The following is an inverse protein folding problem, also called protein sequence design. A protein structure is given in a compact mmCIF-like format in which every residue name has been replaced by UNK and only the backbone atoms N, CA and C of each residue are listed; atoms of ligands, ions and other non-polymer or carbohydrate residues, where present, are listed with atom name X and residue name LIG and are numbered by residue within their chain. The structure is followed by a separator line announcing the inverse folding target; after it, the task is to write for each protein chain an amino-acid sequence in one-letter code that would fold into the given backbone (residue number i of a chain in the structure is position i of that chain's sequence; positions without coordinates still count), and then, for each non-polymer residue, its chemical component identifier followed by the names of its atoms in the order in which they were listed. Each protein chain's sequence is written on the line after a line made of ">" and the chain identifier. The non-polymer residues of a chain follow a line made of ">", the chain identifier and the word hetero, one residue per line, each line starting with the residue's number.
data_IF_838538618828
#
_entry.id   IF_838538618828
#
_cell.length_a   1.000
_cell.length_b   1.000
_cell.length_c   1.000
_cell.angle_alpha   90.00
_cell.angle_beta   90.00
_cell.angle_gamma   90.00
#
_symmetry.space_group_name_H-M   'P 1'
#
loop_
_entity.id
_entity.type
_entity.pdbx_description
1 polymer ?
#
# COMPACT_ATOMS: atom_id res chain seq x y z
N UNK A 1 -2.22 -7.39 -13.64
CA UNK A 1 -2.84 -5.96 -14.16
C UNK A 1 -1.89 -5.28 -13.94
N UNK A 2 -1.15 -4.20 -15.31
CA UNK A 2 -0.03 -3.81 -15.39
C UNK A 2 -0.59 -2.10 -15.80
N UNK A 3 0.04 -0.79 -15.58
CA UNK A 3 -0.03 0.22 -16.01
C UNK A 3 0.93 1.36 -15.87
N UNK A 4 0.78 2.50 -16.41
CA UNK A 4 1.89 3.42 -16.79
C UNK A 4 1.35 4.64 -16.06
N UNK A 5 2.24 5.37 -15.01
CA UNK A 5 1.72 6.53 -14.86
C UNK A 5 3.31 7.44 -15.12
N UNK A 6 3.31 8.56 -15.90
CA UNK A 6 4.22 9.10 -16.32
C UNK A 6 5.32 7.74 -16.93
N UNK A 7 6.44 7.97 -16.06
CA UNK A 7 7.78 7.24 -16.28
C UNK A 7 7.58 6.32 -15.82
N UNK A 8 6.77 5.62 -14.64
CA UNK A 8 6.55 4.86 -13.48
C UNK A 8 5.62 3.86 -14.10
N UNK A 9 5.88 2.76 -13.81
CA UNK A 9 4.96 1.03 -14.08
C UNK A 9 4.39 0.75 -12.73
N UNK A 10 2.96 0.75 -12.78
CA UNK A 10 2.14 -0.20 -11.41
C UNK A 10 1.87 -1.30 -11.54
N UNK A 11 2.24 -2.41 -10.97
CA UNK A 11 2.30 -3.58 -11.44
C UNK A 11 1.44 -4.36 -10.04
N UNK A 12 0.80 -5.66 -10.17
CA UNK A 12 -0.15 -5.88 -9.08
C UNK A 12 0.59 -7.79 -9.59
N UNK A 13 1.68 -7.67 -10.02
CA UNK A 13 2.42 -9.02 -10.02
C UNK A 13 3.07 -9.20 -8.64
N UNK A 14 2.79 -10.59 -7.89
CA UNK A 14 3.80 -10.69 -6.77
C UNK A 14 4.87 -10.78 -6.96
N UNK A 15 5.60 -11.86 -8.28
CA UNK A 15 6.62 -12.12 -8.26
C UNK A 15 7.54 -11.04 -8.69
N UNK A 16 6.83 -9.86 -8.93
CA UNK A 16 7.64 -8.23 -8.74
C UNK A 16 8.23 -7.48 -7.77
N UNK A 17 7.22 -7.99 -6.91
CA UNK A 17 7.78 -7.15 -5.31
C UNK A 17 9.24 -7.72 -5.09
N UNK A 18 9.90 -6.67 -4.60
CA UNK A 18 11.28 -6.74 -4.39
C UNK A 18 11.01 -6.42 -2.56
N UNK A 19 11.04 -7.78 -1.94
CA UNK A 19 10.75 -8.14 -0.51
C UNK A 19 11.99 -7.05 0.42
N UNK A 20 12.90 -7.04 -0.23
CA UNK A 20 14.37 -6.35 0.44
C UNK A 20 14.20 -5.17 0.42
N UNK A 21 13.48 -4.24 -0.68
CA UNK A 21 13.41 -3.24 -0.46
C UNK A 21 12.03 -2.78 0.52
N UNK A 22 11.24 -3.51 0.63
CA UNK A 22 10.17 -3.40 1.24
C UNK A 22 10.61 -3.43 3.17
N UNK A 23 11.55 -4.56 3.18
CA UNK A 23 11.43 -4.28 4.69
C UNK A 23 12.73 -3.61 4.94
N UNK A 24 13.84 -3.02 4.03
CA UNK A 24 14.40 -1.79 4.04
C UNK A 24 13.89 -0.36 4.55
N UNK A 25 12.78 -0.43 3.86
CA UNK A 25 11.63 0.46 4.51
C UNK A 25 11.16 0.64 5.42
N UNK A 26 10.26 0.02 5.45
CA UNK A 26 9.35 -0.59 6.53
C UNK A 26 9.85 -0.33 8.11
N UNK A 27 11.07 -1.38 8.30
CA UNK A 27 12.07 -1.10 9.31
C UNK A 27 12.63 -0.25 9.92
N UNK A 28 13.21 1.10 9.13
CA UNK A 28 13.80 1.96 9.16
C UNK A 28 12.94 3.45 9.50
N UNK A 29 12.22 3.55 8.13
CA UNK A 29 11.59 4.74 7.66
C UNK A 29 9.87 4.47 8.04
N UNK A 30 9.22 3.68 8.14
CA UNK A 30 8.02 3.59 7.88
C UNK A 30 7.27 3.81 9.85
N UNK A 31 6.69 4.58 10.50
CA UNK A 31 6.48 4.55 11.74
C UNK A 31 5.59 3.44 12.27
N UNK A 32 4.72 3.43 11.25
CA UNK A 32 3.74 2.07 11.13
C UNK A 32 4.56 0.83 11.33
N UNK A 33 5.58 0.65 10.84
CA UNK A 33 6.39 -0.66 10.53
C UNK A 33 7.29 -0.80 11.45
N UNK A 34 7.71 -0.11 12.07
CA UNK A 34 9.10 -0.42 12.70
C UNK A 34 8.99 -1.20 13.97
N UNK A 35 7.46 -2.01 14.49
CA UNK A 35 7.72 -2.96 15.55
C UNK A 35 7.65 -4.23 14.88
N UNK A 36 7.71 -4.72 13.30
CA UNK A 36 8.03 -5.55 13.05
C UNK A 36 9.59 -6.08 12.87
N UNK A 37 10.26 -7.40 12.37
CA UNK A 37 11.33 -8.00 12.22
C UNK A 37 11.40 -7.84 10.46
N UNK A 38 12.47 -8.57 10.08
CA UNK A 38 12.23 -8.58 8.53
C UNK A 38 11.52 -10.04 8.41
N UNK A 39 11.39 -11.30 9.06
CA UNK A 39 10.85 -12.06 9.11
C UNK A 39 9.19 -11.92 9.32
N UNK A 40 8.91 -11.02 9.98
CA UNK A 40 7.37 -10.56 10.09
C UNK A 40 6.98 -10.56 8.46
N UNK A 41 7.78 -9.16 7.88
CA UNK A 41 7.58 -8.72 7.08
C UNK A 41 7.33 -9.41 5.77
N UNK A 42 8.62 -10.10 5.43
CA UNK A 42 8.78 -10.95 4.66
C UNK A 42 7.48 -12.16 4.79
N UNK A 43 6.65 -12.84 5.90
CA UNK A 43 5.96 -13.59 5.49
C UNK A 43 4.30 -13.01 5.41
N UNK A 44 4.07 -11.25 5.94
CA UNK A 44 3.05 -10.78 5.13
C UNK A 44 2.97 -10.53 3.73
N UNK A 45 3.99 -9.94 3.39
CA UNK A 45 4.43 -10.32 1.93
C UNK A 45 4.12 -11.89 1.19
N UNK A 46 4.45 -12.22 1.74
CA UNK A 46 4.11 -13.87 1.08
C UNK A 46 2.50 -14.58 1.46
N UNK A 47 2.19 -14.06 2.45
CA UNK A 47 0.81 -14.55 2.89
C UNK A 47 -0.37 -13.36 2.13
N UNK A 48 -0.04 -12.19 2.02
CA UNK A 48 -0.87 -11.18 1.48
C UNK A 48 -1.85 -11.39 0.35
N UNK A 49 -2.98 -10.77 -0.09
CA UNK A 49 -4.38 -10.87 -0.40
C UNK A 49 -3.87 -10.23 -1.81
N UNK A 50 -2.82 -8.98 -1.69
CA UNK A 50 -2.78 -8.31 -2.33
C UNK A 50 -1.81 -7.31 -2.51
N UNK A 51 -0.62 -7.50 -3.47
CA UNK A 51 0.38 -6.38 -3.53
C UNK A 51 0.05 -5.60 -4.84
N UNK A 52 0.82 -4.52 -4.60
CA UNK A 52 1.04 -3.63 -5.85
C UNK A 52 2.65 -2.74 -5.64
N UNK A 53 3.12 -3.11 -6.68
CA UNK A 53 4.10 -2.63 -7.07
C UNK A 53 4.48 -0.79 -7.72
N UNK A 54 5.32 -0.23 -7.19
CA UNK A 54 5.55 0.90 -8.35
C UNK A 54 7.00 0.95 -9.13
N UNK A 55 7.49 0.89 -10.18
CA UNK A 55 8.46 0.59 -10.95
C UNK A 55 9.36 2.06 -11.27
N UNK A 56 10.71 2.28 -11.27
CA UNK A 56 10.87 3.19 -12.11
C UNK A 56 11.38 2.90 -13.54
N UNK A 57 12.08 3.44 -14.35
CA UNK A 57 12.40 3.27 -15.86
C UNK A 57 13.52 1.97 -15.58
N UNK A 58 14.43 2.51 -14.46
CA UNK A 58 15.37 0.90 -14.55
C UNK A 58 14.48 -0.24 -14.00
N UNK A 59 13.31 -0.26 -13.33
CA UNK A 59 13.06 -1.65 -12.85
C UNK A 59 12.86 -1.40 -11.56
N UNK A 60 13.58 -0.82 -10.98
CA UNK A 60 13.59 -0.46 -9.28
C UNK A 60 12.12 -0.03 -8.66
N UNK A 61 12.11 -1.00 -7.18
CA UNK A 61 10.62 -0.99 -6.78
C UNK A 61 10.72 0.22 -6.02
N UNK A 62 9.92 1.12 -6.35
CA UNK A 62 10.23 3.04 -5.67
C UNK A 62 8.71 3.09 -4.92
N UNK A 63 7.92 2.24 -4.78
CA UNK A 63 6.73 2.27 -4.15
C UNK A 63 5.77 1.00 -4.01
N UNK A 64 5.26 0.86 -2.86
CA UNK A 64 4.52 -0.54 -2.43
C UNK A 64 3.44 -0.55 -1.80
N UNK A 65 2.46 -0.98 -2.19
CA UNK A 65 1.32 -1.42 -1.24
C UNK A 65 0.79 -2.70 -0.82
N UNK A 66 0.13 -3.22 0.37
CA UNK A 66 0.05 -4.44 0.73
C UNK A 66 -1.55 -4.71 1.35
N UNK A 67 -2.34 -5.22 0.94
CA UNK A 67 -3.95 -5.34 1.83
C UNK A 67 -3.73 -7.04 2.05
N UNK A 68 -4.65 -7.04 2.63
CA UNK A 68 -5.46 -8.34 3.13
C UNK A 68 -7.00 -8.03 2.92
N UNK A 69 -7.57 -9.44 2.90
CA UNK A 69 -9.12 -8.98 2.87
C UNK A 69 -9.45 -10.88 3.01
N UNK A 70 -11.25 -10.70 3.89
CA UNK A 70 -11.57 -12.01 3.55
C UNK A 70 -13.02 -11.78 2.48
N UNK A 71 -12.68 -11.17 1.55
CA UNK A 71 -13.52 -10.99 0.55
C UNK A 71 -14.92 -10.08 1.17
N UNK A 72 -15.11 -9.42 1.73
CA UNK A 72 -15.83 -8.55 2.05
C UNK A 72 -15.27 -7.65 2.88
N UNK A 73 -14.43 -7.37 3.19
CA UNK A 73 -13.78 -6.29 4.17
C UNK A 73 -12.25 -6.30 3.76
N UNK A 74 -11.77 -5.08 2.95
CA UNK A 74 -9.96 -5.39 2.87
C UNK A 74 -9.49 -4.28 3.82
N UNK A 75 -8.26 -4.55 4.36
CA UNK A 75 -7.54 -3.29 5.03
C UNK A 75 -6.22 -3.47 4.33
N UNK A 76 -5.97 -1.92 4.24
CA UNK A 76 -4.56 -1.47 3.19
C UNK A 76 -3.86 -1.32 4.74
N UNK A 77 -2.84 -2.23 4.67
CA UNK A 77 -1.85 -2.19 5.95
C UNK A 77 -0.44 -1.83 5.61
N UNK A 78 -0.05 -1.76 4.51
CA UNK A 78 1.27 -0.77 4.07
C UNK A 78 0.97 -0.27 2.49
N UNK A 79 1.50 1.32 2.72
CA UNK A 79 1.67 1.83 2.07
C UNK A 79 2.68 2.82 1.59
N UNK A 80 3.71 2.86 0.94
CA UNK A 80 4.61 4.04 0.84
C UNK A 80 5.68 4.29 -0.47
N UNK A 81 5.79 5.64 -0.57
CA UNK A 81 6.66 5.77 -1.98
C UNK A 81 8.04 6.27 -1.74
N UNK A 82 9.20 6.00 -1.68
CA UNK A 82 10.20 6.05 -1.35
C UNK A 82 10.56 8.01 -1.68
N UNK A 83 11.45 8.89 -0.49
CA UNK A 83 11.01 9.98 -0.62
C UNK A 83 11.38 10.76 -1.96
N UNK A 84 12.83 9.75 -2.60
CA UNK A 84 13.13 10.87 -3.72
C UNK A 84 11.99 10.80 -5.10
N UNK A 85 10.79 9.95 -5.00
CA UNK A 85 9.68 10.39 -6.29
C UNK A 85 8.38 10.20 -5.52
N UNK A 86 8.28 11.39 -4.15
CA UNK A 86 7.14 11.95 -4.03
C UNK A 86 6.29 13.13 -4.53
N UNK A 87 5.64 13.88 -4.14
CA UNK A 87 4.69 15.06 -5.15
C UNK A 87 5.06 14.37 -6.93
N UNK A 88 5.10 13.23 -7.26
CA UNK A 88 4.35 12.81 -8.56
C UNK A 88 3.53 12.04 -9.09
N UNK A 89 2.41 12.07 -8.01
CA UNK A 89 1.55 11.44 -7.98
C UNK A 89 1.29 9.67 -8.04
N UNK A 90 2.27 9.42 -7.84
CA UNK A 90 2.47 7.85 -7.56
C UNK A 90 1.75 7.51 -6.75
N UNK A 91 1.70 8.04 -5.22
CA UNK A 91 0.64 7.77 -4.10
C UNK A 91 -0.66 6.87 -4.93
N UNK A 92 -1.25 8.31 -5.41
CA UNK A 92 -2.76 8.05 -5.64
C UNK A 92 -2.79 6.92 -6.84
N UNK A 93 -1.97 6.76 -7.64
CA UNK A 93 -1.60 5.87 -8.95
C UNK A 93 -1.78 4.06 -7.77
N UNK A 94 -1.02 3.92 -7.15
CA UNK A 94 -0.48 2.91 -6.33
C UNK A 94 -2.27 2.45 -5.72
N UNK A 95 -2.23 4.01 -5.14
CA UNK A 95 -3.84 3.42 -4.23
C UNK A 95 -5.38 3.01 -5.19
N UNK A 96 -4.91 3.69 -6.33
CA UNK A 96 -6.02 3.34 -7.73
C UNK A 96 -5.81 2.15 -8.10
N UNK A 97 -4.74 1.57 -8.15
CA UNK A 97 -4.33 0.14 -8.27
C UNK A 97 -4.74 -0.96 -7.09
N UNK A 98 -4.48 -0.69 -6.23
CA UNK A 98 -4.98 -1.10 -5.03
C UNK A 98 -6.60 -1.76 -4.59
N UNK A 99 -6.92 -0.64 -5.09
CA UNK A 99 -8.58 -0.12 -4.44
C UNK A 99 -9.36 -0.31 -5.88
N UNK A 100 -9.54 1.20 -6.27
CA UNK A 100 -10.42 1.27 -8.00
C UNK A 100 -10.77 0.73 -8.47
N UNK A 101 -9.13 0.06 -9.07
CA UNK A 101 -9.32 -1.00 -10.57
C UNK A 101 -8.81 -2.18 -10.16
N UNK A 102 -8.71 -2.24 -8.62
CA UNK A 102 -8.37 -3.94 -8.42
C UNK A 102 -9.86 -4.56 -8.11
N UNK A 103 -9.38 -6.26 -8.04
CA UNK A 103 -10.87 -6.85 -7.68
C UNK A 103 -11.38 -6.89 -6.40
N UNK A 104 -10.62 -5.58 -5.40
CA UNK A 104 -11.55 -5.63 -4.37
C UNK A 104 -12.32 -4.22 -4.85
N UNK A 105 -12.81 -3.38 -5.43
CA UNK A 105 -13.06 -2.24 -5.62
C UNK A 105 -14.54 -2.15 -5.42
N UNK A 106 -15.50 -3.36 -5.01
CA UNK A 106 -16.69 -3.14 -4.04
C UNK A 106 -16.65 -3.45 -2.57
N UNK A 107 -15.01 -3.63 -2.00
CA UNK A 107 -15.30 -4.24 -1.08
C UNK A 107 -15.38 -2.70 0.10
N UNK A 108 -15.44 -3.52 1.38
CA UNK A 108 -15.46 -2.51 2.63
C UNK A 108 -13.62 -2.37 3.15
N UNK A 109 -13.50 -0.86 2.43
CA UNK A 109 -11.80 -0.56 3.04
C UNK A 109 -11.75 -0.16 4.34
N UNK A 110 -10.68 -0.63 4.87
CA UNK A 110 -10.37 -0.11 6.08
C UNK A 110 -8.51 0.35 5.87
N UNK A 111 -7.85 1.26 6.73
CA UNK A 111 -7.00 1.72 6.92
C UNK A 111 -6.64 2.24 8.84
N UNK A 112 -5.41 3.05 9.00
CA UNK A 112 -5.21 3.63 9.91
C UNK A 112 -4.13 4.92 9.08
N UNK A 113 -3.99 6.13 9.48
CA UNK A 113 -3.06 6.73 9.27
C UNK A 113 -2.80 7.79 10.03
N UNK A 114 -1.64 8.58 10.46
CA UNK A 114 -1.86 9.62 11.17
C UNK A 114 -1.51 11.16 10.70
N UNK A 115 -0.98 10.67 9.22
CA UNK A 115 -0.61 11.96 8.69
C UNK A 115 -1.08 12.04 6.91
N UNK A 116 -2.05 11.08 6.67
CA UNK A 116 -2.14 10.92 5.15
C UNK A 116 -3.64 11.03 4.47
N UNK A 117 -4.14 11.90 5.89
CA UNK A 117 -5.52 11.82 5.80
C UNK A 117 -6.36 12.67 4.28
N UNK A 118 -5.63 13.48 3.93
CA UNK A 118 -5.96 14.40 2.77
C UNK A 118 -5.66 13.48 1.76
N UNK A 119 -5.10 12.38 1.35
CA UNK A 119 -4.88 11.63 0.22
C UNK A 119 -6.12 10.57 0.56
N UNK A 120 -6.38 9.69 1.54
CA UNK A 120 -7.00 9.23 1.59
C UNK A 120 -8.56 9.64 1.27
N UNK A 121 -9.01 10.81 1.65
CA UNK A 121 -10.19 11.17 1.25
C UNK A 121 -10.56 11.17 0.02
N UNK A 122 -9.48 11.60 -0.43
CA UNK A 122 -9.80 11.29 -2.08
C UNK A 122 -10.89 9.79 -2.71
N UNK A 123 -10.16 9.05 -1.82
CA UNK A 123 -10.96 7.85 -2.02
C UNK A 123 -12.25 7.11 -1.48
N UNK A 124 -12.47 8.50 -0.89
CA UNK A 124 -13.84 8.12 -0.06
C UNK A 124 -13.36 7.79 1.44
N UNK A 125 -12.58 7.67 1.94
CA UNK A 125 -12.24 7.14 3.46
C UNK A 125 -12.73 8.48 4.14
N UNK A 126 -13.07 7.67 5.22
CA UNK A 126 -13.83 8.77 6.20
C UNK A 126 -13.24 8.67 7.45
N UNK A 127 -13.42 9.34 8.56
CA UNK A 127 -12.98 8.49 10.12
C UNK A 127 -13.83 7.56 10.69
N UNK A 128 -13.36 6.89 11.59
CA UNK A 128 -13.94 5.68 11.82
C UNK A 128 -15.17 6.87 13.29
N UNK A 129 -16.03 6.08 13.60
CA UNK A 129 -16.98 6.76 14.74
C UNK A 129 -16.88 5.61 15.90
N UNK A 130 -16.96 6.47 17.51
CA UNK A 130 -17.05 5.81 18.32
C UNK A 130 -15.53 5.69 19.41
N UNK A 131 -15.74 4.50 19.82
CA UNK A 131 -14.75 5.15 21.10
C UNK A 131 -12.78 4.63 20.51
N UNK A 132 -12.05 5.77 20.39
CA UNK A 132 -10.54 4.93 19.70
C UNK A 132 -9.90 3.84 20.12
N UNK A 133 -9.62 3.66 19.05
CA UNK A 133 -9.30 1.70 19.48
C UNK A 133 -10.38 0.69 18.99
N UNK A 134 -11.51 1.25 18.92
CA UNK A 134 -12.79 0.32 19.10
C UNK A 134 -13.55 0.65 18.29
N UNK A 135 -13.88 0.32 16.64
CA UNK A 135 -14.35 0.60 15.51
C UNK A 135 -15.59 -0.32 15.01
N UNK A 136 -16.57 0.62 15.05
CA UNK A 136 -17.64 -0.35 14.35
C UNK A 136 -18.62 0.12 13.10
#
# INVERSE_FOLDING_TARGET
>A
MRSVTGEYVIDDDPARIDAGAAVAFLTTEAYWGQWRDEADIRRQIGTAWRLVGAYDRAGAMVGFARAFSDGGNAYLADVYVLPAHRGTGLGKAILRAMIDDGPGAAQRWMLHTSDAHALYRQFGFTPPQGTPGRYM
#
